data_IF_513984182338
#
_entry.id   IF_513984182338
#
_cell.length_a   1.000
_cell.length_b   1.000
_cell.length_c   1.000
_cell.angle_alpha   90.00
_cell.angle_beta   90.00
_cell.angle_gamma   90.00
#
_symmetry.space_group_name_H-M   'P 1'
#
loop_
_entity.id
_entity.type
_entity.pdbx_description
1 polymer ?
#
# COMPACT_ATOMS: atom_id res chain seq x y z
N UNK A 1 12.57 0.98 -14.89
CA UNK A 1 11.94 -0.15 -15.18
C UNK A 1 10.44 -0.10 -14.76
N UNK A 2 10.36 -0.08 -15.58
CA UNK A 2 8.53 0.73 -16.13
C UNK A 2 8.33 1.04 -16.98
N UNK A 3 9.19 1.83 -17.95
CA UNK A 3 9.57 1.73 -19.41
C UNK A 3 9.22 0.26 -20.46
N UNK A 4 9.24 -0.51 -19.64
CA UNK A 4 9.89 -2.09 -20.75
C UNK A 4 8.30 -2.63 -20.23
N UNK A 5 7.51 -2.83 -18.77
CA UNK A 5 7.10 -3.76 -19.07
C UNK A 5 4.81 -3.14 -19.05
N UNK A 6 5.26 -1.75 -18.99
CA UNK A 6 3.81 -1.25 -19.37
C UNK A 6 2.49 -1.38 -18.28
N UNK A 7 3.40 -1.89 -16.93
CA UNK A 7 2.22 -2.32 -16.00
C UNK A 7 2.58 -1.31 -15.18
N UNK A 8 1.17 -0.69 -14.34
CA UNK A 8 1.99 -0.25 -13.09
C UNK A 8 2.38 -0.67 -11.99
N UNK A 9 3.84 -0.22 -11.37
CA UNK A 9 4.37 -0.70 -10.63
C UNK A 9 4.64 -0.73 -8.99
N UNK A 10 4.22 -0.92 -7.85
CA UNK A 10 4.27 -0.73 -6.67
C UNK A 10 5.57 -1.62 -6.09
N UNK A 11 6.40 -0.53 -5.64
CA UNK A 11 7.37 -0.87 -4.13
C UNK A 11 6.72 -0.53 -2.89
N UNK A 12 6.89 -1.34 -2.09
CA UNK A 12 6.67 -1.32 -0.48
C UNK A 12 8.16 -0.95 -0.40
N UNK A 13 8.55 0.39 0.25
CA UNK A 13 9.80 0.72 0.65
C UNK A 13 10.07 0.74 2.87
N UNK A 14 10.05 -1.24 3.05
CA UNK A 14 9.98 -1.06 4.75
C UNK A 14 11.34 -0.25 5.08
N UNK A 15 11.04 0.56 5.99
CA UNK A 15 12.07 1.71 6.63
C UNK A 15 12.04 0.96 8.30
N UNK A 16 12.70 0.22 8.87
CA UNK A 16 13.08 0.37 10.11
C UNK A 16 11.86 -0.76 10.68
N UNK A 17 11.60 -1.96 10.10
CA UNK A 17 10.66 -3.00 10.43
C UNK A 17 9.52 -3.23 10.62
N UNK A 18 9.27 -1.96 11.32
CA UNK A 18 7.90 -1.15 11.87
C UNK A 18 7.04 -0.18 11.33
N UNK A 19 7.52 0.54 10.12
CA UNK A 19 7.03 1.32 8.76
C UNK A 19 7.73 1.20 7.83
N UNK A 20 6.59 1.62 7.03
CA UNK A 20 6.81 1.13 5.02
C UNK A 20 6.33 2.32 4.54
N UNK A 21 7.19 3.20 3.66
CA UNK A 21 6.16 4.34 2.34
C UNK A 21 6.11 2.73 1.17
N UNK A 22 4.13 3.15 0.59
CA UNK A 22 4.38 2.25 -0.60
C UNK A 22 4.60 3.41 -1.47
N UNK A 23 4.93 3.17 -2.42
CA UNK A 23 5.29 4.35 -3.43
C UNK A 23 4.48 3.75 -5.03
N UNK A 24 3.86 3.99 -5.59
CA UNK A 24 3.01 3.33 -6.66
C UNK A 24 3.58 4.30 -7.58
N UNK A 25 3.70 3.55 -8.94
CA UNK A 25 4.01 4.39 -10.04
C UNK A 25 3.06 4.03 -11.43
N UNK A 26 2.09 4.86 -12.22
CA UNK A 26 1.60 4.23 -12.81
C UNK A 26 2.10 4.41 -14.79
N UNK A 27 1.86 3.53 -15.21
CA UNK A 27 2.02 3.90 -16.69
C UNK A 27 2.40 5.53 -17.84
N UNK A 28 1.01 5.70 -16.87
CA UNK A 28 1.17 7.87 -17.10
C UNK A 28 1.86 8.63 -16.43
N UNK A 29 2.91 8.08 -15.40
CA UNK A 29 4.00 8.78 -15.09
C UNK A 29 3.51 9.44 -13.74
N UNK A 30 2.53 9.56 -13.35
CA UNK A 30 2.17 9.49 -11.88
C UNK A 30 2.81 8.79 -10.57
N UNK A 31 2.87 9.29 -9.97
CA UNK A 31 3.71 8.85 -8.56
C UNK A 31 2.86 8.92 -7.71
N UNK A 32 2.57 8.11 -7.07
CA UNK A 32 2.13 8.45 -5.13
C UNK A 32 2.93 7.55 -4.15
N UNK A 33 2.74 8.36 -3.17
CA UNK A 33 2.86 7.98 -1.77
C UNK A 33 2.28 7.63 -0.90
N UNK A 34 2.14 6.27 0.12
CA UNK A 34 1.42 6.30 1.11
C UNK A 34 2.05 5.55 2.09
N UNK A 35 1.98 5.81 3.50
CA UNK A 35 2.45 5.66 4.82
C UNK A 35 2.02 4.45 4.73
N UNK A 36 2.24 3.66 5.82
CA UNK A 36 1.86 2.22 6.31
C UNK A 36 2.20 2.43 7.65
N UNK A 37 1.57 2.27 8.63
CA UNK A 37 1.52 2.04 10.39
C UNK A 37 1.97 3.69 10.43
N UNK A 38 0.27 4.58 10.32
CA UNK A 38 0.40 5.83 10.34
C UNK A 38 1.17 6.38 11.93
N UNK A 39 0.92 5.81 13.06
CA UNK A 39 1.75 6.26 14.31
C UNK A 39 2.90 6.05 14.20
N UNK A 40 4.08 5.02 13.86
CA UNK A 40 5.65 5.19 13.44
C UNK A 40 5.61 6.12 12.71
N UNK A 41 4.64 6.35 11.66
CA UNK A 41 4.89 7.68 10.44
C UNK A 41 5.02 8.70 10.87
N UNK A 42 3.93 9.19 12.17
CA UNK A 42 4.17 10.22 12.55
C UNK A 42 5.37 10.46 13.05
N UNK A 43 5.90 9.80 14.40
CA UNK A 43 7.07 9.73 14.92
C UNK A 43 8.51 10.04 14.11
N UNK A 44 8.43 9.01 13.05
CA UNK A 44 9.73 9.38 11.96
C UNK A 44 9.82 10.77 11.04
N UNK A 45 7.98 10.78 10.94
CA UNK A 45 8.37 12.55 10.08
C UNK A 45 7.95 13.73 10.72
N UNK A 46 7.68 13.73 11.84
CA UNK A 46 7.50 14.60 12.88
C UNK A 46 5.95 15.41 12.47
N UNK A 47 5.54 14.35 11.52
CA UNK A 47 3.60 14.88 11.60
C UNK A 47 2.89 14.29 11.95
N UNK A 48 1.96 15.24 13.02
CA UNK A 48 0.96 15.01 13.19
C UNK A 48 -0.13 13.43 12.93
N UNK A 49 -0.42 12.90 13.38
CA UNK A 49 -1.27 11.35 13.68
C UNK A 49 -2.28 11.88 12.95
N UNK A 50 -2.97 13.05 13.36
CA UNK A 50 -4.51 13.34 12.46
C UNK A 50 -4.48 13.93 11.20
N UNK A 51 -3.16 14.52 10.98
CA UNK A 51 -2.80 15.32 9.67
C UNK A 51 -2.68 13.83 8.96
N UNK A 52 -1.54 12.97 9.38
CA UNK A 52 -1.69 11.58 8.49
C UNK A 52 -3.32 10.99 8.25
N UNK A 53 -3.85 10.99 9.41
CA UNK A 53 -5.12 9.85 9.12
C UNK A 53 -6.20 10.78 8.37
N UNK A 54 -5.90 12.22 8.35
CA UNK A 54 -6.73 12.95 7.10
C UNK A 54 -6.39 12.72 5.53
N UNK A 55 -5.30 12.00 5.56
CA UNK A 55 -4.31 11.63 4.02
C UNK A 55 -5.30 10.83 3.80
N UNK A 56 -5.71 9.49 4.39
CA UNK A 56 -5.59 8.02 4.43
C UNK A 56 -7.16 7.94 3.57
N UNK A 57 -8.11 8.48 3.32
CA UNK A 57 -9.31 8.48 2.18
C UNK A 57 -8.29 8.87 0.84
N UNK A 58 -7.78 9.84 1.12
CA UNK A 58 -6.91 10.30 -0.46
C UNK A 58 -5.67 9.15 -0.83
N UNK A 59 -5.27 8.81 0.25
CA UNK A 59 -4.27 7.79 -0.31
C UNK A 59 -4.82 6.15 -0.63
N UNK A 60 -5.68 5.99 0.30
CA UNK A 60 -6.72 4.67 -0.41
C UNK A 60 -7.24 4.79 -1.66
N UNK A 61 -7.91 6.17 -2.37
CA UNK A 61 -7.91 5.91 -3.31
C UNK A 61 -7.06 5.97 -4.65
N UNK A 62 -6.03 6.37 -4.58
CA UNK A 62 -5.19 6.01 -5.03
C UNK A 62 -4.18 4.73 -5.18
N UNK A 63 -4.06 4.46 -3.92
CA UNK A 63 -3.93 2.49 -3.94
C UNK A 63 -5.11 1.95 -5.09
N UNK A 64 -6.07 2.09 -4.51
CA UNK A 64 -7.40 1.60 -5.42
C UNK A 64 -7.64 1.78 -6.68
N UNK A 65 -6.60 3.16 -7.36
CA UNK A 65 -6.86 3.70 -8.43
C UNK A 65 -5.76 2.79 -9.35
N UNK A 66 -4.79 2.61 -8.78
CA UNK A 66 -3.55 1.29 -9.24
C UNK A 66 -3.68 0.28 -9.16
N UNK A 67 -4.24 -0.12 -8.11
CA UNK A 67 -4.66 -1.61 -8.27
C UNK A 67 -5.34 -1.95 -9.27
N UNK A 68 -6.73 -1.08 -9.76
CA UNK A 68 -7.49 -1.11 -10.56
C UNK A 68 -6.68 -0.72 -12.17
N UNK A 69 -5.47 0.04 -12.18
CA UNK A 69 -4.90 -0.10 -13.11
C UNK A 69 -4.34 -1.18 -13.79
N UNK A 70 -3.95 -1.89 -12.70
CA UNK A 70 -2.94 -3.41 -12.75
C UNK A 70 -3.61 -4.68 -12.70
N UNK A 71 -5.55 -4.03 -12.94
CA UNK A 71 -6.31 -5.11 -13.66
C UNK A 71 -6.60 -6.48 -12.55
N UNK A 72 -6.55 -5.49 -10.79
CA UNK A 72 -6.92 -6.14 -9.65
C UNK A 72 -7.96 -5.03 -8.59
N UNK A 73 -8.31 -5.39 -7.60
CA UNK A 73 -9.19 -4.31 -7.03
C UNK A 73 -10.64 -3.78 -7.82
N UNK A 74 -10.95 -4.48 -8.61
CA UNK A 74 -12.39 -4.50 -9.19
C UNK A 74 -13.84 -4.64 -8.27
N UNK A 75 -14.46 -4.39 -7.90
CA UNK A 75 -15.02 -4.23 -6.76
C UNK A 75 -14.88 -3.84 -5.26
N UNK A 76 -13.24 -3.45 -4.96
CA UNK A 76 -12.95 -3.35 -4.11
C UNK A 76 -13.70 -1.97 -3.59
N UNK A 77 -13.57 -1.93 -2.06
CA UNK A 77 -14.58 -0.93 -1.43
C UNK A 77 -13.26 0.18 -0.79
N UNK A 78 -13.41 1.49 -1.64
CA UNK A 78 -12.27 2.18 -0.46
C UNK A 78 -11.94 2.51 0.97
N UNK A 79 -13.18 2.37 1.39
CA UNK A 79 -13.61 2.16 2.55
C UNK A 79 -12.99 0.97 3.68
N UNK A 80 -12.79 -0.16 2.96
CA UNK A 80 -11.41 -1.42 3.46
C UNK A 80 -10.28 -1.32 3.24
N UNK A 81 -9.51 -0.43 2.38
CA UNK A 81 -8.28 0.20 2.12
C UNK A 81 -8.40 1.16 3.31
N UNK A 82 -9.31 2.08 3.70
CA UNK A 82 -9.31 3.35 4.98
C UNK A 82 -9.20 2.72 6.18
N UNK A 83 -9.71 0.98 6.33
CA UNK A 83 -9.95 0.66 7.49
C UNK A 83 -8.53 -0.07 7.94
N UNK A 84 -8.04 -0.59 7.27
CA UNK A 84 -6.58 -1.11 6.49
C UNK A 84 -5.30 -0.49 7.07
N UNK A 85 -5.23 0.68 6.42
CA UNK A 85 -4.28 2.07 6.87
C UNK A 85 -4.52 2.32 8.03
N UNK A 86 -5.94 2.55 8.83
CA UNK A 86 -6.13 2.75 10.42
C UNK A 86 -5.60 1.82 11.24
N UNK A 87 -5.60 0.59 10.89
CA UNK A 87 -5.34 -0.70 11.47
C UNK A 87 -3.59 -0.81 12.20
N UNK A 88 -3.38 -0.21 13.80
CA UNK A 88 -2.25 -0.15 14.03
C UNK A 88 -1.98 -1.39 14.33
N UNK A 89 -1.00 -2.43 13.52
CA UNK A 89 -0.62 -3.53 13.19
C UNK A 89 0.83 -3.73 13.81
N UNK A 90 1.10 -4.43 15.22
CA UNK A 90 2.66 -4.22 15.27
C UNK A 90 3.55 -4.50 14.82
N UNK A 91 3.42 -5.30 13.36
CA UNK A 91 4.29 -5.42 11.76
C UNK A 91 3.60 -4.63 10.74
N UNK A 92 4.68 -4.07 9.98
CA UNK A 92 4.39 -3.13 8.46
C UNK A 92 3.77 -4.35 7.75
N UNK A 93 4.73 -5.76 7.77
CA UNK A 93 4.94 -6.38 6.90
C UNK A 93 3.49 -7.51 7.26
N UNK A 94 2.78 -7.58 8.09
CA UNK A 94 0.96 -8.27 8.35
C UNK A 94 0.22 -6.95 7.76
N UNK A 95 0.40 -5.47 7.97
CA UNK A 95 -0.25 -4.75 7.36
C UNK A 95 -0.33 -4.95 6.16
N UNK A 96 0.71 -5.34 5.70
CA UNK A 96 1.25 -5.31 4.19
C UNK A 96 0.72 -6.14 3.53
N UNK A 97 0.50 -7.64 3.97
CA UNK A 97 0.03 -8.85 3.92
C UNK A 97 -1.42 -8.28 3.65
N UNK A 98 -2.41 -8.06 4.95
CA UNK A 98 -3.62 -7.62 4.86
C UNK A 98 -4.15 -6.32 4.24
N UNK A 99 -3.54 -5.62 3.75
CA UNK A 99 -3.88 -4.54 2.47
C UNK A 99 -3.46 -5.42 1.11
N UNK A 100 -2.60 -6.37 0.57
CA UNK A 100 -2.73 -6.86 -0.48
C UNK A 100 -4.10 -8.05 -0.39
N UNK A 101 -4.04 -8.51 0.48
CA UNK A 101 -5.21 -9.69 0.59
C UNK A 101 -6.97 -8.17 0.35
N UNK A 102 -6.55 -7.46 1.12
CA UNK A 102 -7.81 -6.68 0.34
C UNK A 102 -8.52 -5.83 -0.92
N UNK A 103 -7.01 -5.67 -1.04
CA UNK A 103 -6.62 -5.24 -2.91
C UNK A 103 -6.86 -6.44 -3.98
N UNK A 104 -7.37 -7.90 -3.64
CA UNK A 104 -7.84 -8.84 -3.96
C UNK A 104 -6.48 -9.13 -4.65
N UNK A 105 -4.80 -9.16 -4.76
CA UNK A 105 -4.07 -9.64 -4.67
C UNK A 105 -4.08 -11.11 -4.58
N UNK A 106 -3.57 -12.12 -5.44
CA UNK A 106 -3.43 -13.54 -5.15
C UNK A 106 -1.95 -13.04 -4.10
N UNK A 107 -2.22 -14.09 -2.99
CA UNK A 107 -1.07 -14.37 -2.40
C UNK A 107 0.01 -14.76 -3.17
N UNK A 108 1.45 -14.27 -3.11
CA UNK A 108 2.42 -14.42 -3.75
C UNK A 108 2.87 -16.23 -3.26
N UNK A 109 2.23 -16.99 -4.23
CA UNK A 109 2.73 -18.74 -4.55
C UNK A 109 4.31 -18.08 -4.06
N UNK A 110 4.89 -18.59 -2.48
CA UNK A 110 6.18 -18.65 -2.28
C UNK A 110 6.48 -19.83 -3.06
N UNK A 111 7.45 -19.79 -3.97
CA UNK A 111 8.51 -20.80 -4.67
C UNK A 111 8.77 -22.06 -4.11
N UNK A 112 8.53 -21.93 -2.65
CA UNK A 112 9.35 -23.26 -1.94
C UNK A 112 7.71 -24.14 -1.43
N UNK A 113 7.26 -24.33 -2.24
CA UNK A 113 6.05 -25.29 -1.76
C UNK A 113 5.77 -26.24 -3.24
N UNK A 114 7.00 -27.22 -3.84
CA UNK A 114 7.33 -27.96 -4.57
C UNK A 114 8.69 -28.73 -4.17
N UNK A 115 8.19 -29.48 -2.91
CA UNK A 115 9.69 -30.70 -2.54
C UNK A 115 8.80 -31.91 -3.09
#
# INVERSE_FOLDING_TARGET
MVEWTGAPACVASVHDSDVAVMSGMEPGGEQWDMWLNLRIAAEVSDCPLAELDSRVPGDARRALAWARSAGVGDGVDPTTIEEALRSDRTFVEDLYDALLDRLGFPLAVDPDTSC
#
